data_IF_437379123286
#
_entry.id   IF_437379123286
#
_cell.length_a   1.000
_cell.length_b   1.000
_cell.length_c   1.000
_cell.angle_alpha   90.00
_cell.angle_beta   90.00
_cell.angle_gamma   90.00
#
_symmetry.space_group_name_H-M   'P 1'
#
loop_
_entity.id
_entity.type
_entity.pdbx_description
1 polymer ?
#
# COMPACT_ATOMS: atom_id res chain seq x y z
N UNK A 1 -4.46 0.27 8.22
CA UNK A 1 -5.06 -0.64 6.95
C UNK A 1 -4.56 -1.73 7.71
N UNK A 2 -5.37 -2.52 7.68
CA UNK A 2 -4.53 -4.17 7.89
C UNK A 2 -5.00 -5.63 7.04
N UNK A 3 -4.30 -6.34 6.36
CA UNK A 3 -3.32 -7.87 5.84
C UNK A 3 -3.99 -8.86 6.73
N UNK A 4 -5.28 -9.36 6.46
CA UNK A 4 -5.28 -10.76 6.55
C UNK A 4 -3.79 -11.99 6.08
N UNK A 5 -4.00 -11.80 5.03
CA UNK A 5 -2.70 -12.69 4.64
C UNK A 5 -2.41 -11.89 3.51
N UNK A 6 -1.09 -12.13 3.25
CA UNK A 6 -0.03 -11.54 1.99
C UNK A 6 -0.31 -13.11 0.72
N UNK A 7 0.04 -12.39 -0.38
CA UNK A 7 0.55 -13.55 -1.66
C UNK A 7 0.54 -14.43 -0.90
N UNK A 8 -0.36 -15.08 -2.55
CA UNK A 8 -0.07 -16.46 -2.60
C UNK A 8 0.70 -16.48 -3.81
N UNK A 9 1.93 -17.63 -4.55
CA UNK A 9 2.11 -17.83 -5.88
C UNK A 9 0.93 -17.87 -6.59
N UNK A 10 0.55 -16.56 -7.62
CA UNK A 10 -0.33 -16.46 -9.06
C UNK A 10 -1.09 -15.17 -8.22
N UNK A 11 -0.95 -14.57 -7.39
CA UNK A 11 -1.37 -13.58 -6.71
C UNK A 11 -1.75 -12.46 -8.01
N UNK A 12 -2.99 -11.27 -7.73
CA UNK A 12 -3.61 -10.33 -8.68
C UNK A 12 -2.41 -9.24 -9.47
N UNK A 13 -1.20 -9.02 -8.76
CA UNK A 13 0.17 -8.47 -9.22
C UNK A 13 1.05 -9.32 -9.49
N UNK A 14 1.07 -10.86 -9.05
CA UNK A 14 2.11 -11.44 -9.91
C UNK A 14 3.55 -11.74 -8.64
N UNK A 15 3.25 -11.43 -7.20
CA UNK A 15 3.99 -11.46 -5.51
C UNK A 15 3.86 -12.73 -5.66
N UNK A 16 5.28 -13.08 -5.11
CA UNK A 16 5.48 -15.25 -5.10
C UNK A 16 5.98 -14.55 -3.96
N UNK A 17 5.88 -14.08 -2.56
CA UNK A 17 6.45 -14.14 -1.36
C UNK A 17 5.31 -14.39 -0.44
N UNK A 18 5.14 -15.33 -0.30
CA UNK A 18 3.68 -16.18 0.43
C UNK A 18 3.93 -15.56 2.16
N UNK A 19 2.72 -15.59 2.68
CA UNK A 19 2.44 -15.63 4.39
C UNK A 19 2.98 -14.15 5.06
N UNK A 20 3.73 -12.98 4.13
CA UNK A 20 3.82 -12.06 4.74
C UNK A 20 2.80 -11.21 4.82
N UNK A 21 2.31 -10.40 6.06
CA UNK A 21 1.08 -9.42 6.41
C UNK A 21 1.48 -7.98 6.31
N UNK A 22 0.75 -7.45 5.79
CA UNK A 22 1.39 -6.06 5.71
C UNK A 22 -0.04 -5.20 6.61
N UNK A 23 0.04 -4.13 7.91
CA UNK A 23 -0.29 -3.09 8.19
C UNK A 23 0.57 -1.69 7.85
N UNK A 24 -0.23 -0.96 7.93
CA UNK A 24 -0.06 0.36 7.76
C UNK A 24 -1.15 1.49 7.93
N UNK A 25 -0.32 2.31 8.24
CA UNK A 25 -1.30 4.31 8.68
C UNK A 25 -0.51 4.68 7.29
N UNK A 26 -1.58 5.42 7.01
CA UNK A 26 -2.03 6.36 5.48
C UNK A 26 -2.94 7.82 5.67
N UNK A 27 -1.85 8.96 5.65
CA UNK A 27 -2.55 10.05 5.03
C UNK A 27 -2.52 10.36 3.65
N UNK A 28 -3.73 10.35 3.31
CA UNK A 28 -4.32 10.89 1.98
C UNK A 28 -4.49 12.02 1.90
N UNK A 29 -4.28 12.84 0.82
CA UNK A 29 -4.88 14.13 0.65
C UNK A 29 -5.62 14.38 -1.22
N UNK A 30 -6.89 15.07 -1.21
CA UNK A 30 -7.44 14.50 -2.38
C UNK A 30 -7.70 16.02 -3.22
N UNK A 31 -7.38 15.93 -4.26
CA UNK A 31 -8.16 17.28 -4.89
C UNK A 31 -9.55 16.74 -6.38
N UNK A 32 -10.51 17.53 -6.55
CA UNK A 32 -11.04 17.24 -8.02
C UNK A 32 -10.10 18.12 -9.28
N UNK A 33 -10.55 17.12 -10.06
CA UNK A 33 -10.03 16.88 -11.15
C UNK A 33 -11.08 17.47 -12.03
N UNK A 34 -11.77 16.56 -12.32
CA UNK A 34 -13.10 16.60 -13.34
C UNK A 34 -13.94 16.29 -12.68
N UNK A 35 -15.32 16.55 -12.82
CA UNK A 35 -17.07 16.74 -12.49
C UNK A 35 -17.73 16.21 -13.63
N UNK A 36 -17.40 15.14 -14.07
CA UNK A 36 -19.12 14.49 -14.70
C UNK A 36 -20.37 14.23 -14.21
N UNK A 37 -21.44 15.34 -14.25
CA UNK A 37 -22.67 15.40 -12.90
C UNK A 37 -22.29 15.16 -11.88
N UNK A 38 -22.62 14.09 -11.43
CA UNK A 38 -22.40 13.86 -9.67
C UNK A 38 -21.24 13.32 -9.79
N UNK A 39 -20.48 12.33 -10.51
CA UNK A 39 -18.96 11.59 -10.78
C UNK A 39 -18.16 12.38 -10.59
N UNK A 40 -16.97 12.46 -9.50
CA UNK A 40 -16.02 13.18 -9.80
C UNK A 40 -14.77 12.18 -9.75
N UNK A 41 -13.86 12.43 -10.34
CA UNK A 41 -12.50 12.33 -10.70
C UNK A 41 -11.60 13.31 -10.11
N UNK A 42 -10.79 12.42 -8.86
CA UNK A 42 -9.73 13.40 -7.71
C UNK A 42 -8.35 12.31 -8.36
N UNK A 43 -7.41 13.68 -8.25
CA UNK A 43 -6.10 13.19 -8.03
C UNK A 43 -5.84 13.45 -6.59
N UNK A 44 -5.22 12.34 -6.06
CA UNK A 44 -4.55 11.58 -4.84
C UNK A 44 -3.59 11.29 -4.50
N UNK A 45 -2.57 11.88 -3.69
CA UNK A 45 -1.57 11.93 -2.87
C UNK A 45 -1.38 11.58 -1.90
N UNK A 46 -0.78 10.19 -1.06
CA UNK A 46 -0.60 9.51 0.14
C UNK A 46 0.84 9.35 0.80
N UNK A 47 0.62 10.04 1.82
CA UNK A 47 2.00 9.35 2.63
C UNK A 47 1.26 8.20 3.87
N UNK A 48 2.85 7.18 3.74
CA UNK A 48 2.39 5.95 4.77
C UNK A 48 3.76 6.25 5.68
N UNK A 49 2.96 6.99 6.69
CA UNK A 49 4.25 7.21 8.01
C UNK A 49 5.19 6.00 8.60
N UNK A 50 4.45 4.78 8.96
CA UNK A 50 4.39 3.86 9.12
C UNK A 50 4.04 2.61 8.11
N UNK A 51 4.71 1.53 7.56
CA UNK A 51 4.50 0.06 7.29
C UNK A 51 5.11 -0.76 8.14
N UNK A 52 4.48 -1.80 8.01
CA UNK A 52 5.12 -2.99 8.89
C UNK A 52 4.69 -4.29 8.29
N UNK A 53 5.64 -5.15 7.71
CA UNK A 53 5.52 -6.20 7.61
C UNK A 53 5.64 -7.50 8.14
N UNK A 54 5.13 -7.85 8.48
CA UNK A 54 5.54 -9.34 9.24
C UNK A 54 5.30 -10.96 8.67
N UNK A 55 6.43 -11.85 9.27
CA UNK A 55 6.75 -12.92 8.43
C UNK A 55 7.88 -12.77 7.48
N UNK A 56 8.77 -11.72 7.30
CA UNK A 56 9.47 -11.31 6.20
C UNK A 56 10.61 -12.49 6.23
N UNK A 57 11.09 -12.95 5.75
CA UNK A 57 12.46 -14.09 5.81
C UNK A 57 14.12 -12.93 6.26
N UNK A 58 14.61 -13.50 7.43
CA UNK A 58 15.38 -13.28 8.21
C UNK A 58 16.93 -14.33 7.82
N UNK A 59 17.88 -13.91 7.11
CA UNK A 59 19.16 -14.12 6.65
C UNK A 59 20.12 -14.19 7.32
N UNK A 60 21.24 -14.98 7.78
CA UNK A 60 22.17 -15.09 8.51
C UNK A 60 23.22 -14.83 7.17
N UNK A 61 24.43 -14.02 7.26
CA UNK A 61 25.49 -13.91 6.20
C UNK A 61 26.60 -15.12 6.95
N UNK A 62 26.81 -16.17 6.49
CA UNK A 62 28.23 -17.20 6.39
C UNK A 62 29.16 -17.31 5.31
N UNK A 63 30.21 -17.06 6.12
CA UNK A 63 31.39 -16.85 4.66
C UNK A 63 32.06 -15.30 4.87
N UNK A 64 32.95 -15.06 4.17
CA UNK A 64 33.97 -13.94 4.03
C UNK A 64 33.67 -13.36 2.59
N UNK A 65 34.36 -12.09 2.55
CA UNK A 65 33.80 -11.31 1.65
C UNK A 65 33.64 -11.66 0.32
N UNK A 66 34.48 -12.73 -0.12
CA UNK A 66 34.36 -13.73 -1.76
C UNK A 66 33.37 -14.67 -1.91
N UNK A 67 32.59 -15.71 -0.43
CA UNK A 67 32.12 -16.70 -0.51
C UNK A 67 30.57 -16.25 0.59
N UNK A 68 29.77 -15.02 0.49
CA UNK A 68 28.81 -14.90 1.28
C UNK A 68 28.14 -15.93 0.88
N UNK A 69 27.56 -16.71 1.66
CA UNK A 69 26.15 -18.00 1.78
C UNK A 69 25.15 -16.62 2.86
N UNK A 70 24.01 -16.48 2.32
CA UNK A 70 22.80 -16.09 2.86
C UNK A 70 21.84 -17.81 3.44
N UNK A 71 22.01 -17.66 4.59
CA UNK A 71 21.34 -18.84 5.36
C UNK A 71 19.99 -18.27 5.71
N UNK A 72 18.47 -18.83 5.40
CA UNK A 72 17.61 -18.29 6.46
C UNK A 72 17.62 -19.27 7.80
N UNK A 73 17.53 -17.82 8.76
CA UNK A 73 17.84 -17.67 9.96
C UNK A 73 16.69 -17.97 10.74
N UNK A 74 15.34 -17.38 10.27
CA UNK A 74 14.12 -17.38 10.85
C UNK A 74 13.39 -16.50 9.77
N UNK A 75 12.44 -15.49 11.07
CA UNK A 75 11.74 -15.27 10.42
C UNK A 75 11.27 -13.34 11.61
N UNK A 76 10.88 -12.23 10.96
CA UNK A 76 11.22 -11.22 11.38
C UNK A 76 10.11 -10.34 11.28
N UNK A 77 9.91 -9.06 11.74
CA UNK A 77 9.28 -8.43 11.49
C UNK A 77 10.03 -6.86 11.18
N UNK A 78 9.31 -6.12 9.58
CA UNK A 78 10.22 -5.16 8.66
C UNK A 78 9.55 -4.06 8.75
N UNK A 79 9.78 -2.99 9.09
CA UNK A 79 8.97 -1.46 9.47
C UNK A 79 10.00 -0.31 8.36
N UNK A 80 8.59 0.21 7.73
CA UNK A 80 8.78 1.21 6.39
C UNK A 80 8.04 1.96 6.38
N UNK A 81 8.71 3.25 5.24
CA UNK A 81 8.11 4.03 5.12
C UNK A 81 7.45 3.88 3.53
N UNK A 82 6.58 5.26 3.40
CA UNK A 82 6.53 5.37 1.87
C UNK A 82 5.55 6.32 1.53
N UNK A 83 5.85 6.89 0.18
CA UNK A 83 4.93 7.89 -0.36
C UNK A 83 4.24 7.47 -1.58
N UNK A 84 3.06 7.40 -2.00
CA UNK A 84 2.28 7.64 -3.38
C UNK A 84 1.94 8.74 -3.81
N UNK A 85 3.17 9.28 -4.41
CA UNK A 85 2.62 10.84 -4.87
C UNK A 85 1.47 10.68 -6.24
N UNK A 86 1.22 9.63 -6.99
CA UNK A 86 0.65 9.54 -7.80
C UNK A 86 -0.75 8.72 -7.61
N UNK A 87 -1.86 9.36 -7.48
CA UNK A 87 -3.31 8.17 -7.42
C UNK A 87 -4.35 9.11 -8.15
N UNK A 88 -5.29 8.02 -8.81
CA UNK A 88 -6.53 8.73 -8.93
C UNK A 88 -7.98 7.71 -8.48
N UNK A 89 -8.72 8.77 -7.95
CA UNK A 89 -10.20 8.26 -7.09
C UNK A 89 -11.64 8.52 -7.77
N UNK A 90 -11.78 7.59 -8.44
CA UNK A 90 -12.85 8.09 -9.02
C UNK A 90 -14.44 7.72 -7.89
N UNK A 91 -15.24 8.77 -7.74
CA UNK A 91 -16.23 8.94 -6.45
C UNK A 91 -17.45 8.63 -7.27
N UNK A 92 -18.51 8.01 -6.94
CA UNK A 92 -19.98 7.64 -7.31
C UNK A 92 -20.80 8.14 -6.44
N UNK A 93 -21.63 8.79 -6.19
CA UNK A 93 -22.94 9.36 -5.69
C UNK A 93 -23.38 7.81 -5.60
N UNK A 94 -23.95 7.21 -4.31
CA UNK A 94 -24.98 6.08 -4.33
C UNK A 94 -26.64 6.52 -4.06
N UNK A 95 -26.37 7.89 -2.80
CA UNK A 95 -27.30 8.37 -2.81
C UNK A 95 -26.72 9.84 -2.37
N UNK A 96 -27.74 10.79 -1.19
CA UNK A 96 -26.92 11.64 -0.45
C UNK A 96 -26.14 11.70 0.96
N UNK A 97 -26.08 10.26 1.57
CA UNK A 97 -25.51 10.12 2.51
C UNK A 97 -24.06 8.64 1.78
N UNK A 98 -23.77 8.44 0.79
CA UNK A 98 -23.16 7.09 0.52
C UNK A 98 -22.56 7.62 -0.75
N UNK A 99 -21.31 7.62 -0.77
CA UNK A 99 -20.55 7.34 -2.10
C UNK A 99 -19.58 5.83 -2.39
N UNK A 100 -19.64 5.12 -3.41
CA UNK A 100 -18.73 4.35 -3.81
C UNK A 100 -17.40 4.94 -4.38
N UNK A 101 -16.21 4.90 -4.31
CA UNK A 101 -15.08 5.12 -4.54
C UNK A 101 -13.82 4.13 -4.84
N UNK A 102 -13.40 4.05 -6.29
CA UNK A 102 -12.56 3.52 -6.72
C UNK A 102 -11.34 4.36 -6.80
N UNK A 103 -10.39 3.26 -6.19
CA UNK A 103 -8.92 4.47 -6.45
C UNK A 103 -7.70 3.29 -6.68
N UNK A 104 -6.96 4.01 -7.78
CA UNK A 104 -5.64 3.41 -7.75
C UNK A 104 -4.25 4.33 -7.86
N UNK A 105 -3.41 4.10 -7.43
CA UNK A 105 -1.71 4.62 -7.55
C UNK A 105 -0.94 3.85 -7.50
N UNK A 106 0.40 4.62 -7.63
CA UNK A 106 1.29 3.99 -7.70
C UNK A 106 2.56 4.77 -6.89
N UNK A 107 3.85 4.06 -6.66
CA UNK A 107 4.93 5.16 -5.59
C UNK A 107 5.74 3.89 -4.89
N UNK A 108 6.59 4.96 -3.89
CA UNK A 108 7.68 3.90 -3.24
C UNK A 108 7.65 4.03 -2.10
N UNK A 109 8.48 2.96 -1.71
CA UNK A 109 8.43 2.84 -0.08
C UNK A 109 9.89 2.06 0.27
N UNK A 110 10.45 2.50 1.27
CA UNK A 110 11.53 2.29 2.06
C UNK A 110 11.58 1.30 3.10
N UNK A 111 12.11 0.25 3.48
CA UNK A 111 11.97 -0.60 4.49
C UNK A 111 13.88 -0.51 5.36
N UNK A 112 13.57 -0.82 6.30
CA UNK A 112 14.50 -0.62 7.17
C UNK A 112 15.74 -1.96 6.64
N UNK A 113 15.27 -2.89 6.48
CA UNK A 113 15.99 -4.13 5.84
C UNK A 113 15.66 -4.34 4.86
N UNK A 114 16.18 -5.50 3.85
CA UNK A 114 15.64 -5.98 2.43
C UNK A 114 14.36 -6.88 2.73
N UNK A 115 13.82 -6.70 1.97
CA UNK A 115 12.22 -6.97 1.98
C UNK A 115 12.19 -7.71 0.19
N UNK A 116 11.39 -8.66 -0.28
CA UNK A 116 10.72 -9.72 1.15
C UNK A 116 11.96 -10.37 1.32
N UNK A 117 13.23 -10.44 0.90
CA UNK A 117 14.62 -11.87 0.79
C UNK A 117 15.82 -10.64 1.30
N UNK A 118 16.64 -11.46 1.47
CA UNK A 118 18.13 -10.88 1.58
C UNK A 118 18.60 -10.82 -0.15
N UNK A 119 18.42 -11.02 -1.03
CA UNK A 119 18.41 -10.77 -2.15
C UNK A 119 17.44 -9.69 -2.75
N UNK A 120 16.77 -8.94 -2.00
CA UNK A 120 15.77 -7.68 -2.73
C UNK A 120 16.95 -6.71 -2.58
N UNK A 121 15.46 -5.29 -2.08
CA UNK A 121 16.02 -3.95 -2.08
C UNK A 121 15.37 -3.71 -0.59
N UNK A 122 16.06 -2.72 0.02
CA UNK A 122 15.20 -1.83 0.93
C UNK A 122 14.18 -1.02 0.40
N UNK A 123 14.44 -0.35 -1.26
CA UNK A 123 13.65 0.51 -1.91
C UNK A 123 13.09 -0.10 -2.94
N UNK A 124 11.31 -0.05 -2.39
CA UNK A 124 10.81 -0.99 -3.65
C UNK A 124 9.60 0.08 -4.25
N UNK A 125 8.94 -0.37 -5.01
CA UNK A 125 8.02 0.05 -5.42
C UNK A 125 6.79 -0.02 -5.14
N UNK A 126 5.52 0.39 -5.24
CA UNK A 126 4.24 0.25 -5.20
C UNK A 126 3.47 0.01 -5.99
N UNK A 127 2.56 -0.49 -6.09
CA UNK A 127 1.14 -0.28 -6.62
C UNK A 127 -0.46 -0.50 -5.91
N UNK A 128 -1.17 0.47 -5.98
CA UNK A 128 -2.77 -0.25 -5.02
C UNK A 128 -3.70 0.19 -5.97
N UNK A 129 -4.60 -0.83 -5.71
CA UNK A 129 -5.95 -0.55 -5.95
C UNK A 129 -6.82 -0.23 -4.79
N UNK A 130 -7.77 0.38 -4.82
CA UNK A 130 -8.56 0.46 -3.94
C UNK A 130 -10.03 0.52 -4.29
N UNK A 131 -11.39 -0.05 -3.81
CA UNK A 131 -12.24 0.32 -3.45
C UNK A 131 -12.86 0.84 -1.87
N UNK A 132 -13.75 1.59 -1.86
CA UNK A 132 -14.26 1.85 -0.39
C UNK A 132 -15.69 2.37 -0.42
N UNK A 133 -16.89 2.37 0.63
CA UNK A 133 -17.68 2.84 0.60
C UNK A 133 -17.85 3.82 1.54
N UNK A 134 -18.07 5.40 1.43
CA UNK A 134 -18.23 6.62 1.72
C UNK A 134 -19.09 7.22 2.38
N UNK A 135 -19.13 6.67 3.62
CA UNK A 135 -20.41 7.21 4.42
C UNK A 135 -19.96 8.92 4.97
N UNK A 136 -21.35 9.40 4.54
CA UNK A 136 -21.25 10.86 5.65
C UNK A 136 -21.71 10.53 6.80
N UNK A 137 -20.39 11.09 7.93
CA UNK A 137 -20.91 11.17 9.40
C UNK A 137 -21.11 12.91 9.60
N UNK A 138 -21.16 14.00 8.97
CA UNK A 138 -21.05 15.45 9.05
C UNK A 138 -21.33 16.31 7.72
N UNK A 139 -21.20 17.57 7.99
CA UNK A 139 -21.44 18.59 6.77
C UNK A 139 -20.04 18.37 5.91
N UNK A 140 -18.54 17.97 6.46
CA UNK A 140 -17.51 18.01 6.01
C UNK A 140 -16.70 17.41 6.21
N UNK A 141 -17.60 15.38 6.87
CA UNK A 141 -17.05 14.74 7.72
C UNK A 141 -17.41 12.86 6.87
N UNK A 142 -16.61 12.10 6.38
CA UNK A 142 -16.69 11.09 5.97
C UNK A 142 -15.87 9.67 6.47
N UNK A 143 -16.66 8.99 7.45
CA UNK A 143 -15.66 7.48 7.14
C UNK A 143 -16.10 6.88 6.05
N UNK A 144 -14.32 5.79 5.76
CA UNK A 144 -14.47 5.49 4.91
C UNK A 144 -14.10 4.06 4.69
N UNK A 145 -14.56 3.19 4.49
CA UNK A 145 -14.30 1.30 4.50
C UNK A 145 -14.24 0.44 3.32
N UNK A 146 -13.25 0.13 3.46
CA UNK A 146 -12.85 -0.16 2.03
C UNK A 146 -11.79 -1.44 2.03
N UNK A 147 -11.48 -1.49 0.74
CA UNK A 147 -10.33 -2.73 0.76
C UNK A 147 -9.22 -2.43 -0.41
N UNK A 148 -8.15 -3.11 -0.36
CA UNK A 148 -6.92 -2.49 -0.89
C UNK A 148 -6.25 -3.82 -1.23
N UNK A 149 -5.90 -2.92 -2.63
CA UNK A 149 -4.71 -4.56 -3.12
C UNK A 149 -3.28 -4.04 -3.44
N UNK A 150 -2.33 -4.52 -2.83
CA UNK A 150 -1.28 -3.34 -3.24
C UNK A 150 -0.07 -4.36 -2.85
N UNK A 151 0.65 -4.03 -4.18
CA UNK A 151 1.63 -4.58 -4.37
C UNK A 151 2.69 -3.74 -4.42
N UNK A 152 4.03 -4.63 -3.99
CA UNK A 152 5.47 -4.18 -3.74
C UNK A 152 6.45 -4.77 -4.15
N UNK A 153 7.36 -4.37 -5.20
CA UNK A 153 8.68 -4.79 -5.70
C UNK A 153 9.71 -4.08 -5.92
N UNK A 154 10.71 -4.62 -5.89
CA UNK A 154 11.91 -3.84 -6.39
C UNK A 154 12.34 -3.32 -7.66
N UNK A 155 11.11 -3.77 -8.63
CA UNK A 155 11.35 -3.56 -10.00
C UNK A 155 12.41 -3.71 -10.58
N UNK A 156 12.90 -5.42 -10.82
CA UNK A 156 13.93 -5.96 -11.11
C UNK A 156 15.15 -5.18 -10.79
N UNK A 157 15.51 -4.01 -10.30
CA UNK A 157 16.90 -3.59 -9.37
C UNK A 157 17.21 -4.44 -8.59
N UNK A 158 17.17 -5.20 -8.69
CA UNK A 158 17.79 -6.42 -7.75
C UNK A 158 17.98 -7.32 -8.08
N UNK A 159 19.25 -8.95 -7.25
CA UNK A 159 18.76 -10.53 -8.27
C UNK A 159 18.02 -10.95 -7.59
N UNK A 160 17.36 -10.75 -6.46
CA UNK A 160 15.51 -11.71 -6.74
C UNK A 160 14.64 -10.08 -6.39
N UNK A 161 13.63 -10.43 -7.02
CA UNK A 161 12.42 -9.34 -6.94
C UNK A 161 11.08 -10.11 -6.87
N UNK A 162 10.83 -11.53 -6.06
CA UNK A 162 9.77 -12.31 -5.38
C UNK A 162 8.41 -10.98 -5.31
N UNK A 163 8.40 -9.94 -4.94
CA UNK A 163 7.16 -9.44 -4.74
C UNK A 163 6.08 -9.91 -3.84
N UNK A 164 5.43 -8.56 -3.38
CA UNK A 164 4.16 -8.78 -2.33
C UNK A 164 2.93 -8.46 -2.60
N UNK A 165 2.31 -9.34 -2.72
CA UNK A 165 1.04 -9.28 -2.66
C UNK A 165 -0.01 -8.86 -1.73
N UNK A 166 -0.87 -8.16 -1.15
CA UNK A 166 -1.33 -7.91 0.20
C UNK A 166 -2.89 -7.57 -0.28
N UNK A 167 -3.96 -8.26 0.18
CA UNK A 167 -5.33 -7.82 0.60
C UNK A 167 -5.52 -7.18 1.67
N UNK A 168 -6.05 -5.98 2.18
CA UNK A 168 -5.82 -5.19 3.24
C UNK A 168 -7.54 -4.42 3.39
N UNK A 169 -7.79 -5.06 4.05
CA UNK A 169 -9.45 -3.68 4.86
C UNK A 169 -8.68 -2.88 5.27
N UNK A 170 -9.31 -1.81 5.59
CA UNK A 170 -9.03 -0.61 5.71
C UNK A 170 -10.04 0.37 6.17
N UNK A 171 -10.27 0.67 7.35
CA UNK A 171 -11.48 2.28 7.95
C UNK A 171 -10.56 3.11 8.01
N UNK A 172 -11.20 4.76 7.25
CA UNK A 172 -10.74 5.51 7.58
C UNK A 172 -11.41 6.98 7.66
N UNK A 173 -11.13 8.38 8.29
CA UNK A 173 -12.38 8.95 8.23
C UNK A 173 -11.16 10.61 7.62
N UNK A 174 -12.21 11.22 6.64
CA UNK A 174 -11.71 12.34 5.56
C UNK A 174 -12.54 13.42 6.11
N UNK A 175 -11.84 14.72 5.79
CA UNK A 175 -12.64 15.81 6.15
C UNK A 175 -12.26 16.76 4.85
N UNK A 176 -13.07 17.78 4.48
CA UNK A 176 -13.01 18.90 3.60
C UNK A 176 -12.15 20.30 4.19
N UNK A 177 -10.69 20.35 3.72
CA UNK A 177 -10.22 21.59 4.32
C UNK A 177 -10.42 22.51 3.24
N UNK A 178 -11.02 23.18 3.86
CA UNK A 178 -11.59 24.79 3.14
C UNK A 178 -10.15 25.70 3.15
N UNK A 179 -9.57 26.11 2.09
CA UNK A 179 -8.41 26.48 1.63
C UNK A 179 -8.71 27.94 2.43
N UNK A 180 -7.97 28.93 3.41
CA UNK A 180 -8.31 30.48 3.52
C UNK A 180 -8.18 31.03 2.05
N UNK A 181 -8.96 32.26 2.41
CA UNK A 181 -9.39 33.11 1.23
C UNK A 181 -8.07 34.14 1.36
#
# INVERSE_FOLDING_TARGET
MHSPEASAPGSFFGGQAPGIRQSALAIRATTDLLRLGAVRLRYSAQLLPVIRLTNVERYSIIGDDESRLYVLSGRTTAYGVGIVPVGLDLNVPLGSRIQFQLGAGAGITRFAQHVPVAGSRQRNFTAEGDMAFMIRTGSDRWLQLGMRWKHISNGLTAYENPGIDNRMFFAGMSWRVRAPL
#
